data_IF_686990341608
#
_entry.id   IF_686990341608
#
_cell.length_a   1.000
_cell.length_b   1.000
_cell.length_c   1.000
_cell.angle_alpha   90.00
_cell.angle_beta   90.00
_cell.angle_gamma   90.00
#
_symmetry.space_group_name_H-M   'P 1'
#
loop_
_entity.id
_entity.type
_entity.pdbx_description
1 polymer ?
#
# COMPACT_ATOMS: atom_id res chain seq x y z
N UNK A 1 16.08 30.74 11.10
CA UNK A 1 14.87 29.95 10.96
C UNK A 1 15.12 29.25 9.62
N UNK A 2 15.68 27.94 9.77
CA UNK A 2 16.43 27.38 8.38
C UNK A 2 15.05 26.31 8.01
N UNK A 3 14.83 26.68 6.72
CA UNK A 3 14.21 25.90 6.23
C UNK A 3 14.56 24.50 5.97
N UNK A 4 13.89 23.21 5.69
CA UNK A 4 13.94 22.37 6.12
C UNK A 4 14.11 21.98 4.46
N UNK A 5 15.50 21.76 3.71
CA UNK A 5 15.76 22.05 2.22
C UNK A 5 15.17 20.32 2.04
N UNK A 6 14.23 20.41 1.58
CA UNK A 6 14.22 18.86 0.56
C UNK A 6 15.32 18.27 -0.22
N UNK A 7 16.04 17.10 0.37
CA UNK A 7 17.20 17.05 -0.74
C UNK A 7 16.74 16.94 -2.28
N UNK A 8 17.39 17.20 -3.07
CA UNK A 8 17.00 16.92 -4.58
C UNK A 8 16.12 15.56 -4.50
N UNK A 9 16.75 14.52 -4.01
CA UNK A 9 16.54 12.94 -3.58
C UNK A 9 15.21 12.72 -3.26
N UNK A 10 14.37 13.44 -2.13
CA UNK A 10 13.43 13.39 -1.94
C UNK A 10 12.31 13.68 -2.47
N UNK A 11 12.17 14.58 -3.63
CA UNK A 11 11.59 15.14 -4.51
C UNK A 11 11.34 13.99 -5.69
N UNK A 12 12.70 13.64 -6.37
CA UNK A 12 12.75 12.36 -7.10
C UNK A 12 11.74 11.27 -6.80
N UNK A 13 11.86 10.99 -5.30
CA UNK A 13 11.14 9.79 -4.50
C UNK A 13 10.06 10.26 -4.83
N UNK A 14 9.06 11.37 -3.91
CA UNK A 14 7.37 11.39 -4.52
C UNK A 14 7.45 11.79 -5.78
N UNK A 15 8.20 12.01 -6.89
CA UNK A 15 7.74 11.98 -8.76
C UNK A 15 7.72 10.29 -8.50
N UNK A 16 8.50 9.49 -8.43
CA UNK A 16 8.48 8.17 -8.57
C UNK A 16 7.36 7.63 -7.53
N UNK A 17 7.07 7.64 -6.46
CA UNK A 17 5.85 7.29 -6.15
C UNK A 17 4.37 7.51 -6.53
N UNK A 18 4.13 9.17 -6.95
CA UNK A 18 3.14 9.59 -7.45
C UNK A 18 2.87 8.69 -9.05
N UNK A 19 4.04 8.78 -9.64
CA UNK A 19 4.44 7.93 -11.00
C UNK A 19 3.42 6.37 -11.29
N UNK A 20 4.05 5.59 -9.80
CA UNK A 20 3.84 4.15 -9.64
C UNK A 20 2.61 3.98 -9.29
N UNK A 21 1.60 5.01 -8.30
CA UNK A 21 0.38 4.95 -7.63
C UNK A 21 -0.47 5.33 -9.05
N UNK A 22 -0.47 6.43 -10.15
CA UNK A 22 -0.86 6.77 -11.07
C UNK A 22 -0.94 5.49 -12.43
N UNK A 23 0.40 4.62 -12.54
CA UNK A 23 0.33 3.69 -13.43
C UNK A 23 -0.36 2.52 -12.48
N UNK A 24 -0.85 2.69 -11.41
CA UNK A 24 -1.17 1.52 -10.74
C UNK A 24 -2.30 0.93 -11.10
N UNK A 25 -2.88 -0.79 -11.84
CA UNK A 25 -3.93 -1.12 -12.46
C UNK A 25 -5.13 -1.22 -11.98
N UNK A 26 -6.24 -0.88 -12.04
CA UNK A 26 -7.90 -1.00 -11.75
C UNK A 26 -7.64 -2.73 -11.81
N UNK A 27 -7.05 -3.51 -12.15
CA UNK A 27 -7.13 -4.91 -11.85
C UNK A 27 -6.42 -4.87 -10.16
N UNK A 28 -5.07 -4.86 -10.38
CA UNK A 28 -4.75 -5.06 -9.48
C UNK A 28 -5.20 -4.45 -7.54
N UNK A 29 -6.00 -3.50 -8.20
CA UNK A 29 -6.87 -2.31 -6.73
C UNK A 29 -7.52 -3.34 -6.19
N UNK A 30 -8.77 -3.75 -7.56
CA UNK A 30 -9.87 -5.12 -7.66
C UNK A 30 -9.61 -6.27 -6.71
N UNK A 31 -8.45 -6.51 -7.11
CA UNK A 31 -7.77 -8.01 -6.47
C UNK A 31 -7.39 -7.81 -5.33
N UNK A 32 -6.58 -6.67 -4.70
CA UNK A 32 -6.79 -6.30 -3.35
C UNK A 32 -7.73 -6.20 -2.34
N UNK A 33 -8.82 -5.26 -3.00
CA UNK A 33 -10.08 -5.55 -2.34
C UNK A 33 -10.69 -6.90 -2.54
N UNK A 34 -10.67 -7.73 -3.31
CA UNK A 34 -11.13 -8.61 -3.53
C UNK A 34 -10.75 -9.64 -2.27
N UNK A 35 -9.31 -9.55 -1.50
CA UNK A 35 -8.47 -10.28 -0.58
C UNK A 35 -9.51 -9.93 0.81
N UNK A 36 -10.29 -9.38 0.98
CA UNK A 36 -10.56 -8.53 2.22
C UNK A 36 -11.49 -9.48 3.33
N UNK A 37 -12.29 -9.81 2.41
CA UNK A 37 -13.52 -11.36 2.88
C UNK A 37 -12.86 -12.49 3.40
N UNK A 38 -12.00 -13.20 2.18
CA UNK A 38 -10.82 -14.08 2.81
C UNK A 38 -9.98 -14.09 4.09
N UNK A 39 -9.05 -12.35 4.09
CA UNK A 39 -8.99 -12.16 5.35
C UNK A 39 -8.96 -12.14 6.56
N UNK A 40 -10.40 -11.66 6.61
CA UNK A 40 -11.48 -11.86 7.83
C UNK A 40 -11.11 -12.81 8.02
N UNK A 41 -12.18 -13.95 7.60
CA UNK A 41 -12.66 -15.51 6.85
C UNK A 41 -11.28 -15.97 8.07
N UNK A 42 -9.74 -16.10 7.60
CA UNK A 42 -8.76 -16.44 8.13
C UNK A 42 -8.16 -15.47 9.23
N UNK A 43 -8.21 -14.57 9.97
CA UNK A 43 -8.65 -13.92 11.20
C UNK A 43 -9.47 -14.71 11.80
N UNK A 44 -10.57 -14.95 11.44
CA UNK A 44 -11.29 -15.49 12.26
C UNK A 44 -10.99 -16.95 12.77
N UNK A 45 -10.52 -17.83 11.90
CA UNK A 45 -10.23 -19.19 12.03
C UNK A 45 -9.09 -19.14 12.98
N UNK A 46 -8.35 -18.38 12.81
CA UNK A 46 -6.92 -17.77 14.04
C UNK A 46 -7.57 -17.63 15.04
N UNK A 47 -8.80 -17.36 15.49
CA UNK A 47 -9.05 -17.05 16.82
C UNK A 47 -8.87 -15.30 17.31
N UNK A 48 -8.16 -14.53 15.55
CA UNK A 48 -7.46 -13.14 16.20
C UNK A 48 -6.40 -13.03 15.95
N UNK A 49 -5.34 -14.52 16.04
CA UNK A 49 -4.11 -14.74 16.12
C UNK A 49 -3.51 -14.39 14.71
N UNK A 50 -2.22 -14.04 14.42
CA UNK A 50 -1.50 -14.33 13.07
C UNK A 50 -2.10 -15.38 12.15
N UNK A 51 -2.25 -15.00 10.78
CA UNK A 51 -2.99 -15.86 9.68
C UNK A 51 -2.02 -15.18 8.67
N UNK A 52 -1.71 -16.12 7.61
CA UNK A 52 -1.29 -15.75 6.32
C UNK A 52 -2.39 -16.62 5.00
N UNK A 53 -3.02 -16.10 4.08
CA UNK A 53 -3.18 -16.55 2.89
C UNK A 53 -2.75 -16.72 2.01
#
# INVERSE_FOLDING_TARGET
EGLCQTSPKWEAMKATVNEEWANMSVAFISKACSSVRPRITAMINADGDHFEI
#
